data_IF_271865611691
#
_entry.id   IF_271865611691
#
_cell.length_a   1.000
_cell.length_b   1.000
_cell.length_c   1.000
_cell.angle_alpha   90.00
_cell.angle_beta   90.00
_cell.angle_gamma   90.00
#
_symmetry.space_group_name_H-M   'P 1'
#
loop_
_entity.id
_entity.type
_entity.pdbx_description
1 polymer ?
#
# COMPACT_ATOMS: atom_id res chain seq x y z
N UNK A 1 -26.60 3.17 0.90
CA UNK A 1 -26.02 2.11 1.79
C UNK A 1 -24.91 0.98 1.39
N UNK A 2 -23.85 1.36 1.32
CA UNK A 2 -22.52 0.40 0.64
C UNK A 2 -22.30 -0.61 1.77
N UNK A 3 -22.53 -1.96 1.17
CA UNK A 3 -22.25 -3.11 2.70
C UNK A 3 -21.09 -2.69 2.99
N UNK A 4 -21.15 -2.51 4.39
CA UNK A 4 -19.91 -2.01 5.76
C UNK A 4 -19.51 -2.83 5.90
N UNK A 5 -19.10 -4.32 5.68
CA UNK A 5 -18.54 -5.63 5.66
C UNK A 5 -16.82 -5.47 5.61
N UNK A 6 -16.52 -4.40 4.09
CA UNK A 6 -15.59 -4.72 3.61
C UNK A 6 -14.93 -3.22 3.00
N UNK A 7 -13.64 -3.11 2.74
CA UNK A 7 -13.45 -1.57 2.46
C UNK A 7 -12.56 -1.97 1.86
N UNK A 8 -11.55 -0.65 0.84
CA UNK A 8 -10.53 -0.13 0.46
C UNK A 8 -9.26 0.15 1.27
N UNK A 9 -8.01 -0.32 1.10
CA UNK A 9 -7.20 -0.04 2.14
C UNK A 9 -7.46 1.69 1.95
N UNK A 10 -7.54 2.39 0.68
CA UNK A 10 -7.55 3.50 0.24
C UNK A 10 -8.13 4.36 1.27
N UNK A 11 -9.03 3.38 0.94
CA UNK A 11 -11.16 4.00 1.75
C UNK A 11 -10.56 4.32 3.23
N UNK A 12 -9.62 3.60 3.77
CA UNK A 12 -9.40 2.97 5.02
C UNK A 12 -8.55 4.12 5.92
N UNK A 13 -7.69 5.36 4.94
CA UNK A 13 -7.13 6.30 5.56
C UNK A 13 -7.85 6.92 6.59
N UNK A 14 -6.89 6.98 7.79
CA UNK A 14 -7.52 7.94 9.05
C UNK A 14 -8.53 7.39 9.87
N UNK A 15 -9.29 6.02 9.52
CA UNK A 15 -9.68 5.03 10.53
C UNK A 15 -9.08 4.12 11.03
N UNK A 16 -9.34 4.03 11.87
CA UNK A 16 -8.74 2.78 13.44
C UNK A 16 -9.38 1.76 13.85
N UNK A 17 -9.14 0.77 13.83
CA UNK A 17 -9.92 -0.48 14.33
C UNK A 17 -8.84 -1.66 15.40
N UNK A 18 -9.68 -2.06 16.42
CA UNK A 18 -8.23 -2.82 17.39
C UNK A 18 -8.12 -4.01 16.66
N UNK A 19 -8.77 -4.62 15.39
CA UNK A 19 -8.30 -5.71 14.93
C UNK A 19 -8.53 -4.96 13.30
N UNK A 20 -7.60 -5.59 12.13
CA UNK A 20 -7.58 -5.43 10.98
C UNK A 20 -7.06 -7.05 10.45
N UNK A 21 -8.21 -7.52 9.71
CA UNK A 21 -7.99 -8.21 8.48
C UNK A 21 -7.81 -8.09 7.43
N UNK A 22 -6.41 -7.84 6.85
CA UNK A 22 -6.34 -7.36 5.43
C UNK A 22 -6.11 -8.27 4.36
N UNK A 23 -6.65 -8.75 3.14
CA UNK A 23 -6.38 -9.31 2.00
C UNK A 23 -5.41 -8.83 1.07
N UNK A 24 -4.08 -9.27 1.30
CA UNK A 24 -3.08 -9.14 0.03
C UNK A 24 -2.42 -9.69 -1.01
N UNK A 25 -3.04 -9.68 -2.31
CA UNK A 25 -2.57 -10.88 -2.96
C UNK A 25 -1.17 -10.33 -4.10
N UNK A 26 -0.62 -11.56 -4.04
CA UNK A 26 0.81 -10.73 -4.51
C UNK A 26 1.03 -10.56 -6.02
N UNK A 27 -0.26 -10.72 -6.55
CA UNK A 27 0.18 -10.36 -8.14
C UNK A 27 -0.76 -9.50 -8.37
N UNK A 28 -1.45 -8.57 -7.46
CA UNK A 28 -2.31 -7.34 -7.74
C UNK A 28 -0.84 -5.76 -7.54
N UNK A 29 -0.45 -5.83 -8.89
CA UNK A 29 0.56 -4.97 -9.16
C UNK A 29 0.23 -3.71 -9.10
N UNK A 30 -0.91 -3.28 -8.89
CA UNK A 30 -1.22 -1.89 -9.22
C UNK A 30 -2.09 -1.27 -7.74
N UNK A 31 -2.56 -2.08 -7.04
CA UNK A 31 -3.07 -1.67 -5.67
C UNK A 31 -2.00 -2.69 -4.50
N UNK A 32 -1.34 -3.70 -4.56
CA UNK A 32 -0.11 -4.23 -3.48
C UNK A 32 0.92 -3.43 -3.76
N UNK A 33 1.21 -2.18 -3.12
CA UNK A 33 2.50 -1.70 -2.64
C UNK A 33 3.22 -1.38 -1.59
N UNK A 34 4.02 -1.02 -1.24
CA UNK A 34 4.62 -0.84 0.05
C UNK A 34 3.57 0.46 0.95
N UNK A 35 3.03 1.77 0.23
CA UNK A 35 2.65 2.10 0.51
C UNK A 35 1.37 1.76 1.12
N UNK A 36 0.41 1.29 0.46
CA UNK A 36 -1.04 0.46 0.95
C UNK A 36 -0.78 -0.17 1.65
N UNK A 37 -0.15 -1.65 2.00
CA UNK A 37 0.59 -2.26 2.82
C UNK A 37 0.48 -1.72 4.38
N UNK A 38 1.45 -0.54 3.76
CA UNK A 38 1.57 0.06 5.07
C UNK A 38 0.15 0.84 5.53
N UNK A 39 -0.40 1.34 5.04
CA UNK A 39 -1.77 1.73 5.44
C UNK A 39 -2.83 0.35 5.96
N UNK A 40 -2.89 -0.01 5.44
CA UNK A 40 -3.06 -1.71 6.04
C UNK A 40 -2.76 -2.21 7.09
N UNK A 41 -1.78 -1.92 7.45
CA UNK A 41 -1.22 -2.69 8.98
C UNK A 41 -1.58 -1.47 10.05
N UNK A 42 -0.92 -0.13 9.52
CA UNK A 42 -1.16 0.60 10.70
C UNK A 42 -2.30 1.22 11.09
N UNK A 43 -3.67 0.79 10.44
CA UNK A 43 -4.77 0.86 10.50
C UNK A 43 -5.39 0.33 11.73
N UNK A 44 -4.39 -1.09 12.32
CA UNK A 44 -4.95 -1.76 13.37
C UNK A 44 -4.09 -1.57 14.74
N UNK A 45 -4.76 -1.27 16.03
CA UNK A 45 -4.55 -1.07 17.13
C UNK A 45 -3.88 -1.64 18.00
N UNK A 46 -3.98 -3.01 17.96
CA UNK A 46 -3.57 -4.58 18.56
C UNK A 46 -3.49 -5.50 17.65
N UNK A 47 -4.14 -5.66 17.10
CA UNK A 47 -4.06 -6.96 15.79
C UNK A 47 -3.81 -7.15 14.17
N UNK A 48 -3.19 -7.21 13.33
CA UNK A 48 -3.16 -7.65 11.92
C UNK A 48 -3.40 -8.70 11.54
N UNK A 49 -4.47 -9.59 10.86
CA UNK A 49 -4.12 -10.79 10.29
C UNK A 49 -4.09 -10.25 8.73
N UNK A 50 -2.67 -10.71 7.95
CA UNK A 50 -2.95 -10.76 6.90
C UNK A 50 -2.94 -12.06 5.85
N UNK A 51 -3.85 -11.77 4.83
CA UNK A 51 -3.81 -13.17 4.05
C UNK A 51 -3.72 -12.88 2.70
N UNK A 52 -2.69 -13.59 2.06
CA UNK A 52 -2.03 -13.37 0.84
C UNK A 52 -1.96 -14.76 0.00
N UNK A 53 -1.59 -14.88 -0.87
CA UNK A 53 -1.50 -16.44 -1.93
C UNK A 53 -0.18 -16.70 -1.47
N UNK A 54 0.52 -16.02 -1.68
CA UNK A 54 2.20 -16.50 -1.39
C UNK A 54 3.34 -15.38 -0.17
N UNK A 55 3.13 -15.67 0.82
CA UNK A 55 4.70 -15.20 1.65
C UNK A 55 5.55 -14.38 0.98
N UNK A 56 6.41 -15.45 0.20
CA UNK A 56 7.72 -14.96 -0.81
C UNK A 56 7.19 -14.33 -1.98
N UNK A 57 6.63 -14.37 -2.67
CA UNK A 57 6.02 -13.78 -3.71
C UNK A 57 5.44 -11.94 -3.47
N UNK A 58 4.76 -12.20 -2.18
CA UNK A 58 4.38 -10.60 -2.18
C UNK A 58 5.55 -9.87 -1.27
N UNK A 59 6.36 -10.74 -0.97
CA UNK A 59 7.57 -10.01 0.11
C UNK A 59 8.61 -9.63 -1.16
N UNK A 60 8.80 -10.48 -2.08
CA UNK A 60 9.58 -9.78 -3.33
C UNK A 60 8.67 -8.84 -3.96
N UNK A 61 7.51 -8.46 -4.07
CA UNK A 61 6.82 -7.65 -4.51
C UNK A 61 6.72 -6.40 -4.13
N UNK A 62 6.30 -6.38 -3.00
CA UNK A 62 6.95 -5.58 -1.94
C UNK A 62 8.26 -4.77 -2.19
N UNK A 63 9.24 -5.41 -2.36
CA UNK A 63 10.91 -4.94 -2.30
C UNK A 63 10.94 -4.44 -3.92
N UNK A 64 10.20 -4.32 -4.82
CA UNK A 64 10.28 -3.96 -5.88
C UNK A 64 9.54 -2.91 -6.11
N UNK A 65 8.29 -2.54 -5.71
CA UNK A 65 7.13 -2.07 -5.63
C UNK A 65 7.05 -0.46 -4.31
N UNK A 66 7.80 0.32 -4.42
CA UNK A 66 7.82 1.43 -3.57
C UNK A 66 6.57 2.28 -3.64
N UNK A 67 5.97 2.35 -4.45
CA UNK A 67 4.98 2.97 -4.43
C UNK A 67 5.22 4.20 -5.00
N UNK A 68 6.34 4.66 -5.18
CA UNK A 68 6.48 5.99 -6.30
C UNK A 68 5.93 6.55 -7.12
N UNK A 69 4.91 7.43 -7.33
CA UNK A 69 4.40 8.61 -8.30
C UNK A 69 5.11 9.20 -8.87
N UNK A 70 5.77 9.54 -9.86
CA UNK A 70 6.38 10.23 -10.74
C UNK A 70 5.08 11.48 -10.94
N UNK A 71 5.60 12.22 -10.09
CA UNK A 71 4.63 13.84 -10.61
C UNK A 71 5.21 14.37 -11.16
N UNK A 72 4.65 15.35 -12.13
CA UNK A 72 5.21 16.53 -12.95
C UNK A 72 6.34 17.40 -12.42
N UNK A 73 6.24 17.62 -11.10
CA UNK A 73 7.36 18.14 -10.36
C UNK A 73 8.69 17.26 -10.22
N UNK A 74 9.10 16.13 -10.36
CA UNK A 74 9.63 15.29 -10.38
C UNK A 74 10.29 15.07 -11.48
N UNK A 75 9.78 15.08 -12.90
CA UNK A 75 10.73 15.46 -13.93
C UNK A 75 11.64 16.68 -14.05
N UNK A 76 10.73 17.67 -13.88
CA UNK A 76 11.54 19.04 -13.37
C UNK A 76 12.65 19.38 -12.53
N UNK A 77 12.94 18.57 -11.40
CA UNK A 77 13.75 18.62 -10.86
C UNK A 77 15.28 17.73 -11.02
N UNK A 78 15.01 16.65 -11.90
CA UNK A 78 16.10 15.82 -12.67
C UNK A 78 16.71 16.61 -14.20
N UNK A 79 16.10 17.74 -14.66
CA UNK A 79 16.68 18.96 -15.40
C UNK A 79 17.48 19.81 -14.84
N UNK A 80 16.89 20.04 -13.62
CA UNK A 80 17.88 21.34 -12.56
C UNK A 80 19.38 20.75 -12.18
N UNK A 81 19.44 19.45 -11.61
CA UNK A 81 20.40 18.15 -11.24
C UNK A 81 22.00 18.22 -12.21
N UNK A 82 21.72 18.80 -13.64
CA UNK A 82 22.37 18.04 -14.43
C UNK A 82 23.32 19.31 -14.71
N UNK A 83 23.09 20.32 -14.10
CA UNK A 83 23.90 21.84 -14.58
C UNK A 83 25.12 22.42 -13.41
N UNK A 84 24.92 21.57 -12.41
CA UNK A 84 26.20 21.75 -11.46
C UNK A 84 27.29 20.62 -11.32
#
# INVERSE_FOLDING_TARGET
MRPGCARTIHSAQGATADRVMAHLESFRTNTVDAPAVYVAISRARDTVALYTDSRSRLTEALGLRDGAQVGAIDGMRREVGVEL
#
